data_IF_623467198998
#
_entry.id   IF_623467198998
#
_cell.length_a   1.000
_cell.length_b   1.000
_cell.length_c   1.000
_cell.angle_alpha   90.00
_cell.angle_beta   90.00
_cell.angle_gamma   90.00
#
_symmetry.space_group_name_H-M   'P 1'
#
loop_
_entity.id
_entity.type
_entity.pdbx_description
1 polymer ?
#
# COMPACT_ATOMS: atom_id res chain seq x y z
N UNK A 1 -2.33 -25.53 -3.97
CA UNK A 1 -3.10 -24.83 -4.90
C UNK A 1 -1.45 -24.95 -5.96
N UNK A 2 -2.03 -25.93 -6.91
CA UNK A 2 -1.03 -26.22 -7.72
C UNK A 2 -1.84 -25.63 -9.08
N UNK A 3 -1.08 -24.16 -9.31
CA UNK A 3 -1.40 -23.66 -10.69
C UNK A 3 -0.52 -22.62 -10.83
N UNK A 4 0.59 -21.87 -10.39
CA UNK A 4 1.31 -20.89 -11.27
C UNK A 4 2.78 -21.50 -10.87
N UNK A 5 3.46 -21.39 -12.58
CA UNK A 5 4.56 -21.01 -12.36
C UNK A 5 5.39 -19.90 -11.47
N UNK A 6 6.88 -20.23 -11.40
CA UNK A 6 7.65 -18.79 -10.66
C UNK A 6 7.65 -17.45 -11.20
N UNK A 7 7.36 -17.69 -12.56
CA UNK A 7 7.48 -16.57 -13.45
C UNK A 7 6.15 -15.70 -13.69
N UNK A 8 5.07 -16.77 -13.62
CA UNK A 8 3.39 -16.01 -13.77
C UNK A 8 3.36 -15.73 -12.18
N UNK A 9 3.88 -16.82 -11.53
CA UNK A 9 3.76 -15.50 -9.65
C UNK A 9 4.53 -14.29 -9.47
N UNK A 10 5.54 -14.41 -10.12
CA UNK A 10 6.71 -12.98 -10.55
C UNK A 10 5.92 -11.82 -11.21
N UNK A 11 5.47 -12.16 -12.45
CA UNK A 11 4.14 -11.41 -12.83
C UNK A 11 3.18 -10.39 -12.38
N UNK A 12 2.55 -11.71 -11.43
CA UNK A 12 1.50 -11.14 -10.96
C UNK A 12 1.92 -10.04 -9.02
N UNK A 13 2.99 -10.03 -8.48
CA UNK A 13 3.59 -9.66 -7.79
C UNK A 13 4.29 -8.35 -8.30
N UNK A 14 4.59 -8.35 -9.58
CA UNK A 14 5.15 -6.75 -10.04
C UNK A 14 3.57 -5.98 -10.98
N UNK A 15 2.68 -6.63 -11.09
CA UNK A 15 1.13 -5.61 -11.44
C UNK A 15 1.20 -5.51 -9.91
N UNK A 16 0.94 -6.09 -9.04
CA UNK A 16 0.39 -5.58 -7.55
C UNK A 16 1.48 -4.30 -6.95
N UNK A 17 2.85 -4.48 -7.25
CA UNK A 17 3.76 -3.47 -6.71
C UNK A 17 3.45 -2.04 -7.78
N UNK A 18 3.63 -2.28 -8.51
CA UNK A 18 2.96 -1.20 -9.79
C UNK A 18 2.29 -0.59 -9.58
N UNK A 19 0.81 -1.24 -9.11
CA UNK A 19 -0.60 -0.93 -9.22
C UNK A 19 -1.05 0.28 -7.89
N UNK A 20 -0.05 -0.90 -6.70
CA UNK A 20 0.00 -0.10 -5.37
C UNK A 20 1.10 1.01 -5.22
N UNK A 21 2.03 1.46 -5.79
CA UNK A 21 2.75 2.34 -6.27
C UNK A 21 1.97 3.66 -7.30
N UNK A 22 1.44 3.01 -7.83
CA UNK A 22 0.34 4.18 -8.94
C UNK A 22 -0.20 4.68 -7.89
N UNK A 23 -1.12 4.08 -6.77
CA UNK A 23 -2.47 4.39 -6.24
C UNK A 23 -2.04 5.41 -4.86
N UNK A 24 -0.40 5.17 -4.48
CA UNK A 24 0.05 5.85 -3.65
C UNK A 24 0.63 7.22 -4.21
N UNK A 25 1.35 7.33 -5.16
CA UNK A 25 1.56 8.17 -6.00
C UNK A 25 0.42 9.32 -5.93
N UNK A 26 -0.17 8.51 -6.56
CA UNK A 26 -1.81 9.54 -6.77
C UNK A 26 -2.27 10.18 -5.11
N UNK A 27 -2.59 9.58 -3.74
CA UNK A 27 -2.41 10.01 -2.61
C UNK A 27 -1.92 11.20 -2.66
N UNK A 28 0.03 10.88 -2.57
CA UNK A 28 0.66 11.54 -2.30
C UNK A 28 0.30 12.83 -2.62
N UNK A 29 0.56 13.42 -3.92
CA UNK A 29 0.13 14.39 -5.42
C UNK A 29 -1.10 15.16 -4.55
N UNK A 30 -2.32 14.06 -3.94
CA UNK A 30 -3.14 15.25 -3.47
C UNK A 30 -3.52 15.02 -1.98
N UNK A 31 -2.17 14.89 -1.01
CA UNK A 31 -2.91 14.78 0.24
C UNK A 31 -3.12 15.65 1.00
N UNK A 32 -2.94 16.99 0.86
CA UNK A 32 -3.62 18.20 1.52
C UNK A 32 -5.41 18.18 1.14
N UNK A 33 -5.79 17.77 -0.14
CA UNK A 33 -7.17 17.55 -0.16
C UNK A 33 -7.98 16.45 0.06
N UNK A 34 -7.10 15.48 0.31
CA UNK A 34 -7.61 14.24 0.31
C UNK A 34 -8.16 13.96 1.36
N UNK A 35 -9.74 12.93 1.22
CA UNK A 35 -10.44 13.13 2.65
C UNK A 35 -10.01 11.90 3.43
N UNK A 36 -10.02 11.92 4.95
CA UNK A 36 -9.21 11.12 5.98
C UNK A 36 -10.23 9.38 5.46
N UNK A 37 -11.37 9.82 5.27
CA UNK A 37 -12.02 8.33 4.45
C UNK A 37 -10.97 7.70 3.52
N UNK A 38 -10.64 8.64 2.47
CA UNK A 38 -9.94 7.84 1.49
C UNK A 38 -9.02 7.40 1.78
N UNK A 39 -7.84 8.07 2.43
CA UNK A 39 -6.74 7.04 3.24
C UNK A 39 -6.74 5.99 4.24
N UNK A 40 -8.11 5.88 4.88
CA UNK A 40 -8.36 4.88 5.72
C UNK A 40 -8.56 3.84 4.27
N UNK A 41 -9.24 4.03 3.53
CA UNK A 41 -9.79 3.28 2.17
C UNK A 41 -8.63 2.67 2.01
N UNK A 42 -7.87 3.43 1.51
CA UNK A 42 -6.55 3.23 1.08
C UNK A 42 -5.88 2.37 1.42
N UNK A 43 -5.16 2.36 2.92
CA UNK A 43 -4.94 2.09 4.10
C UNK A 43 -5.36 0.15 4.09
N UNK A 44 -6.92 0.26 4.50
CA UNK A 44 -7.48 -1.17 4.61
C UNK A 44 -7.49 -2.00 3.17
N UNK A 45 -7.31 -1.17 2.12
CA UNK A 45 -6.98 -2.56 0.57
C UNK A 45 -5.70 -2.67 0.29
N UNK A 46 -4.84 -2.28 0.73
CA UNK A 46 -3.68 -2.74 1.24
C UNK A 46 -2.99 -3.62 2.03
N UNK A 47 -3.57 -3.16 3.24
CA UNK A 47 -3.58 -4.25 4.63
C UNK A 47 -4.20 -5.50 4.14
N UNK A 48 -5.41 -5.65 3.30
CA UNK A 48 -5.84 -6.81 2.83
C UNK A 48 -5.60 -7.30 1.99
N UNK A 49 -4.21 -7.21 1.25
CA UNK A 49 -3.97 -7.36 -0.11
C UNK A 49 -3.00 -7.81 -0.18
N UNK A 50 -2.06 -7.31 0.19
CA UNK A 50 -0.41 -6.99 0.84
C UNK A 50 -0.02 -8.52 0.67
N UNK A 51 -0.16 -9.19 2.18
CA UNK A 51 -0.14 -10.52 2.28
C UNK A 51 -0.58 -11.41 1.09
N UNK A 52 -1.33 -11.28 0.37
CA UNK A 52 -2.08 -12.21 -0.38
C UNK A 52 -0.74 -12.37 -1.56
N UNK A 53 -0.31 -11.15 -2.37
CA UNK A 53 1.06 -11.00 -2.69
C UNK A 53 2.01 -11.47 -1.93
N UNK A 54 2.45 -11.98 -0.70
CA UNK A 54 3.86 -12.30 -0.12
C UNK A 54 4.08 -11.05 0.32
N UNK A 55 3.33 -9.46 0.61
CA UNK A 55 4.19 -8.94 0.93
C UNK A 55 3.54 -8.21 2.51
N UNK A 56 3.91 -8.84 3.15
CA UNK A 56 3.69 -8.52 5.03
C UNK A 56 4.33 -7.00 5.17
N UNK A 57 5.03 -6.25 4.72
CA UNK A 57 5.26 -4.97 4.92
C UNK A 57 4.38 -4.07 4.60
N UNK A 58 3.46 -4.25 3.14
CA UNK A 58 2.45 -3.52 2.78
C UNK A 58 1.35 -3.66 3.82
N UNK A 59 0.82 -5.34 4.23
CA UNK A 59 -0.16 -5.24 4.81
C UNK A 59 0.12 -4.76 6.24
N UNK A 60 1.09 -4.60 6.90
CA UNK A 60 1.80 -3.81 8.08
C UNK A 60 1.22 -2.22 8.33
N UNK A 61 1.76 -1.47 6.95
CA UNK A 61 2.22 -0.44 6.87
C UNK A 61 0.26 0.11 6.34
N UNK A 62 0.16 -0.34 5.23
CA UNK A 62 -2.06 -0.75 5.42
C UNK A 62 -2.44 -0.54 6.60
N UNK A 63 -2.40 -1.22 7.60
CA UNK A 63 -3.11 -1.27 8.98
C UNK A 63 -2.58 0.25 9.68
N UNK A 64 -1.64 0.39 9.75
CA UNK A 64 -1.28 1.64 10.28
C UNK A 64 -1.88 2.93 9.87
N UNK A 65 -1.81 3.25 7.88
CA UNK A 65 -2.45 3.79 7.59
C UNK A 65 -3.93 4.37 7.82
N UNK A 66 -4.40 2.98 7.73
CA UNK A 66 -6.22 3.07 8.19
C UNK A 66 -6.15 3.50 9.23
N UNK A 67 -5.21 2.65 10.59
CA UNK A 67 -6.05 3.58 12.13
C UNK A 67 -5.39 4.59 11.86
N UNK A 68 -4.10 5.32 11.53
CA UNK A 68 -3.41 7.08 11.57
C UNK A 68 -5.04 7.67 10.80
N UNK A 69 -5.69 7.56 9.62
CA UNK A 69 -6.68 8.25 9.42
C UNK A 69 -7.95 8.24 9.89
N UNK A 70 -8.27 6.97 11.00
CA UNK A 70 -9.35 7.12 11.73
C UNK A 70 -8.86 7.64 13.09
N UNK A 71 -7.73 8.22 12.95
CA UNK A 71 -7.39 8.82 14.18
C UNK A 71 -7.44 10.71 13.75
N UNK A 72 -7.57 10.50 12.44
CA UNK A 72 -6.97 11.57 11.73
C UNK A 72 -5.62 12.83 12.04
N UNK A 73 -5.04 11.65 11.95
CA UNK A 73 -3.30 11.75 12.28
C UNK A 73 -2.80 11.83 11.00
N UNK A 74 -2.46 13.21 10.48
CA UNK A 74 -1.82 13.23 9.13
C UNK A 74 -0.54 13.33 8.96
N UNK A 75 0.33 13.60 10.53
CA UNK A 75 1.90 13.23 10.22
C UNK A 75 2.13 11.59 10.54
N UNK A 76 1.14 11.00 11.36
CA UNK A 76 1.53 9.18 10.85
C UNK A 76 1.12 8.28 9.75
N UNK A 77 0.72 9.25 8.88
CA UNK A 77 0.20 9.06 7.48
C UNK A 77 0.97 9.16 6.66
N UNK A 78 1.48 10.28 6.55
CA UNK A 78 3.08 11.17 6.15
C UNK A 78 3.82 10.13 6.36
N UNK A 79 4.04 9.86 7.62
CA UNK A 79 5.30 8.79 7.79
C UNK A 79 5.42 7.39 7.15
N UNK A 80 4.30 6.86 7.40
CA UNK A 80 3.61 5.66 6.81
C UNK A 80 3.45 5.58 5.29
N UNK A 81 2.96 6.57 4.68
CA UNK A 81 3.09 6.74 3.03
C UNK A 81 4.54 6.90 2.68
N UNK A 82 5.43 7.65 3.31
CA UNK A 82 6.77 7.49 3.11
C UNK A 82 7.90 6.32 3.15
N UNK A 83 7.53 5.75 4.47
CA UNK A 83 8.31 4.33 3.99
C UNK A 83 7.42 3.66 3.54
N UNK A 84 5.89 3.34 3.34
CA UNK A 84 5.41 2.74 1.99
C UNK A 84 6.43 2.72 0.37
N UNK A 85 6.17 3.76 0.48
CA UNK A 85 7.21 3.87 -0.76
C UNK A 85 8.56 3.73 -1.36
N UNK A 86 9.37 3.76 0.03
CA UNK A 86 10.72 3.30 0.15
C UNK A 86 10.33 1.72 0.43
N UNK A 87 9.74 0.99 0.57
CA UNK A 87 9.15 -0.47 0.24
C UNK A 87 9.14 -0.81 -0.99
N UNK A 88 8.38 -0.01 -1.66
CA UNK A 88 7.85 -0.54 -2.89
C UNK A 88 9.19 -0.30 -3.59
N UNK A 89 9.74 0.49 -4.15
CA UNK A 89 10.75 1.04 -4.51
C UNK A 89 12.04 0.06 -4.28
N UNK A 90 12.19 -0.71 -3.53
CA UNK A 90 12.93 -1.57 -3.17
C UNK A 90 12.50 -3.50 -3.93
N UNK A 91 11.27 -3.16 -4.72
CA UNK A 91 10.23 -4.09 -5.22
C UNK A 91 10.52 -4.26 -6.99
N UNK A 92 10.77 -2.94 -6.94
CA UNK A 92 10.99 -2.38 -8.63
C UNK A 92 12.68 -2.76 -9.37
#
# INVERSE_FOLDING_TARGET
MDDFDDDEWAEMQEMYINHTSKELRNIKENLDSVAFDSLRTFGHNIKGSGGMYGFNEITSRGAAIESAAMNENLEDIKSHLDALEVFLRSKL
#
